data_IF_855443049794
#
_entry.id   IF_855443049794
#
_cell.length_a   1.000
_cell.length_b   1.000
_cell.length_c   1.000
_cell.angle_alpha   90.00
_cell.angle_beta   90.00
_cell.angle_gamma   90.00
#
_symmetry.space_group_name_H-M   'P 1'
#
loop_
_entity.id
_entity.type
_entity.pdbx_description
1 polymer ?
#
# COMPACT_ATOMS: atom_id res chain seq x y z
N UNK A 1 40.87 16.04 26.08
CA UNK A 1 40.15 15.41 25.25
C UNK A 1 40.53 14.58 24.51
N UNK A 2 41.19 13.46 24.47
CA UNK A 2 41.76 12.57 22.98
C UNK A 2 40.61 13.15 21.97
N UNK A 3 40.38 13.04 20.83
CA UNK A 3 39.71 13.46 19.77
C UNK A 3 40.02 12.36 18.95
N UNK A 4 39.23 10.62 18.82
CA UNK A 4 39.30 9.69 18.33
C UNK A 4 39.26 10.06 16.78
N UNK A 5 40.10 9.87 16.19
CA UNK A 5 40.34 10.72 14.51
C UNK A 5 40.15 9.14 13.67
N UNK A 6 38.50 8.86 13.50
CA UNK A 6 38.12 7.43 12.86
C UNK A 6 38.49 7.87 11.30
N UNK A 7 38.56 6.73 10.86
CA UNK A 7 39.15 7.15 8.89
C UNK A 7 37.66 7.24 8.47
N UNK A 8 37.61 7.95 7.33
CA UNK A 8 36.24 8.36 6.42
C UNK A 8 36.56 6.65 6.00
N UNK A 9 35.28 6.53 4.83
CA UNK A 9 34.83 5.50 3.68
C UNK A 9 35.66 5.38 3.29
N UNK A 10 36.44 6.44 2.42
CA UNK A 10 37.06 5.73 1.72
C UNK A 10 38.49 5.31 1.99
N UNK A 11 38.88 5.60 3.32
CA UNK A 11 39.75 5.24 3.44
C UNK A 11 40.00 3.65 3.76
N UNK A 12 38.65 3.08 4.41
CA UNK A 12 38.29 2.05 4.95
C UNK A 12 37.79 0.80 3.32
N UNK A 13 37.53 1.62 2.85
CA UNK A 13 37.14 0.67 1.23
C UNK A 13 38.49 0.53 0.64
N UNK A 14 39.67 1.14 0.72
CA UNK A 14 40.73 0.97 0.03
C UNK A 14 41.18 -0.12 0.86
N UNK A 15 41.27 -0.05 2.27
CA UNK A 15 41.19 -1.45 2.99
C UNK A 15 40.82 -2.72 2.84
N UNK A 16 39.81 -2.71 1.73
CA UNK A 16 38.93 -4.16 1.21
C UNK A 16 40.17 -5.07 0.26
N UNK A 17 40.93 -3.74 0.18
CA UNK A 17 41.88 -4.47 -1.07
C UNK A 17 43.37 -4.86 -0.71
N UNK A 18 43.93 -3.72 0.21
CA UNK A 18 45.13 -4.00 0.84
C UNK A 18 45.05 -3.56 2.81
N UNK A 19 44.34 -5.05 2.72
CA UNK A 19 44.37 -5.00 4.97
C UNK A 19 45.21 -5.00 5.58
N UNK A 20 46.73 -5.48 4.68
CA UNK A 20 47.64 -5.59 5.18
C UNK A 20 48.86 -4.15 5.91
N UNK A 21 48.15 -2.75 5.78
CA UNK A 21 49.41 -2.18 5.63
C UNK A 21 48.29 -1.19 7.18
N UNK A 22 46.87 -1.74 7.57
CA UNK A 22 46.43 -1.32 8.36
C UNK A 22 46.90 -1.42 10.07
N UNK A 23 46.57 -0.21 10.69
CA UNK A 23 47.11 0.10 12.48
C UNK A 23 46.15 0.61 13.09
N UNK A 24 45.11 1.08 12.54
CA UNK A 24 44.39 1.59 13.18
C UNK A 24 42.69 0.78 13.57
N UNK A 25 42.42 0.18 12.64
CA UNK A 25 41.27 -0.72 12.41
C UNK A 25 41.05 -1.75 13.62
N UNK A 26 42.40 -2.93 13.89
CA UNK A 26 42.63 -3.53 15.00
C UNK A 26 42.26 -2.72 16.61
N UNK A 27 42.71 -1.25 16.42
CA UNK A 27 42.07 -0.87 17.86
C UNK A 27 40.97 0.10 17.80
N UNK A 28 39.98 -0.08 16.89
CA UNK A 28 38.92 0.84 16.79
C UNK A 28 37.90 0.10 16.51
N UNK A 29 36.65 0.05 17.44
CA UNK A 29 35.49 -1.11 17.07
C UNK A 29 34.66 -0.12 15.93
N UNK A 30 34.88 1.02 16.16
CA UNK A 30 33.72 1.67 14.96
C UNK A 30 34.34 1.84 13.77
N UNK A 31 35.45 1.78 13.46
CA UNK A 31 35.90 1.32 11.92
C UNK A 31 36.10 0.03 11.49
N UNK A 32 35.96 -1.07 12.57
CA UNK A 32 36.34 -2.00 12.44
C UNK A 32 34.62 -2.73 12.04
N UNK A 33 34.02 -2.52 12.73
CA UNK A 33 32.38 -2.91 12.45
C UNK A 33 31.84 -2.31 11.02
N UNK A 34 32.20 -0.66 10.42
CA UNK A 34 32.30 -0.46 9.54
C UNK A 34 32.95 -1.43 8.24
N UNK A 35 34.29 -0.95 8.36
CA UNK A 35 35.02 -2.24 7.62
C UNK A 35 34.24 -3.90 7.37
N UNK A 36 33.82 -4.02 8.70
CA UNK A 36 32.98 -5.63 8.35
C UNK A 36 31.85 -5.33 7.20
N UNK A 37 30.74 -4.23 7.63
CA UNK A 37 29.95 -4.08 6.67
C UNK A 37 30.22 -3.96 5.30
N UNK A 38 31.09 -2.85 4.97
CA UNK A 38 31.84 -2.89 3.70
C UNK A 38 32.26 -3.94 3.13
N UNK A 39 32.75 -5.51 3.81
CA UNK A 39 33.15 -6.65 3.32
C UNK A 39 31.93 -7.26 3.47
N UNK A 40 30.63 -7.54 3.42
CA UNK A 40 29.56 -7.79 3.56
C UNK A 40 28.95 -7.23 2.68
N UNK A 41 29.07 -6.42 2.08
CA UNK A 41 28.19 -5.31 1.27
C UNK A 41 29.34 -5.88 -0.09
N UNK A 42 30.20 -6.00 -0.12
CA UNK A 42 31.37 -6.07 -1.00
C UNK A 42 31.27 -7.87 -1.70
N UNK A 43 30.81 -8.19 -0.30
CA UNK A 43 30.73 -10.22 -0.34
C UNK A 43 29.39 -10.45 -1.06
N UNK A 44 28.73 -9.61 -0.79
CA UNK A 44 27.14 -9.94 -1.20
C UNK A 44 27.13 -9.24 -2.73
N UNK A 45 27.90 -8.53 -3.19
CA UNK A 45 28.01 -7.69 -4.83
C UNK A 45 29.32 -8.83 -5.51
N UNK A 46 29.46 -9.69 -5.07
CA UNK A 46 30.97 -10.36 -5.59
C UNK A 46 29.80 -11.85 -5.96
N UNK A 47 28.63 -12.00 -5.44
CA UNK A 47 27.69 -13.18 -5.78
C UNK A 47 27.12 -12.87 -6.88
N UNK A 48 27.41 -13.51 -8.11
CA UNK A 48 26.74 -13.69 -9.64
C UNK A 48 25.38 -13.64 -9.77
N UNK A 49 24.84 -14.41 -8.42
CA UNK A 49 23.19 -14.02 -8.58
C UNK A 49 22.56 -12.47 -8.18
N UNK A 50 23.69 -11.91 -7.90
CA UNK A 50 23.08 -10.15 -7.96
C UNK A 50 23.16 -9.26 -8.83
N UNK A 51 24.40 -9.73 -9.88
CA UNK A 51 24.43 -9.50 -11.56
C UNK A 51 23.85 -10.66 -11.99
N UNK A 52 22.64 -11.23 -11.73
CA UNK A 52 22.12 -12.43 -12.86
C UNK A 52 21.63 -11.12 -13.72
N UNK A 53 21.89 -10.62 -14.63
CA UNK A 53 21.13 -10.02 -15.45
C UNK A 53 20.60 -10.54 -16.44
N UNK A 54 19.17 -11.76 -15.67
CA UNK A 54 18.37 -12.16 -16.58
C UNK A 54 17.83 -11.73 -17.47
N UNK A 55 17.90 -12.09 -19.01
CA UNK A 55 17.02 -11.61 -19.81
C UNK A 55 15.99 -11.79 -19.89
N UNK A 56 15.19 -10.42 -19.37
CA UNK A 56 13.75 -10.82 -19.26
C UNK A 56 12.84 -11.00 -20.65
N UNK A 57 12.76 -12.50 -21.07
CA UNK A 57 12.15 -12.64 -22.56
C UNK A 57 11.43 -11.84 -22.55
N UNK A 58 11.27 -10.92 -23.71
CA UNK A 58 9.88 -10.13 -24.72
C UNK A 58 8.80 -11.13 -24.59
N UNK A 59 8.62 -11.98 -24.24
CA UNK A 59 7.68 -13.38 -24.20
C UNK A 59 7.42 -13.48 -22.79
N UNK A 60 6.32 -13.45 -22.32
CA UNK A 60 6.20 -13.59 -21.16
C UNK A 60 6.29 -15.42 -20.73
N UNK A 61 6.65 -15.86 -19.61
CA UNK A 61 6.71 -17.52 -19.58
C UNK A 61 5.11 -18.30 -19.39
N UNK A 62 5.42 -19.30 -19.52
CA UNK A 62 3.89 -19.66 -19.68
C UNK A 62 3.59 -20.01 -18.41
N UNK A 63 4.52 -20.32 -18.00
CA UNK A 63 4.38 -20.49 -16.17
C UNK A 63 3.53 -19.47 -15.52
N UNK A 64 4.09 -17.97 -15.88
CA UNK A 64 3.53 -16.80 -15.15
C UNK A 64 2.27 -16.74 -15.63
N UNK A 65 1.96 -16.83 -17.15
CA UNK A 65 0.77 -16.30 -17.60
C UNK A 65 -0.32 -16.95 -17.38
N UNK A 66 -0.19 -18.24 -17.14
CA UNK A 66 -1.40 -19.65 -16.37
C UNK A 66 -1.16 -19.21 -15.13
N UNK A 67 -0.18 -18.91 -14.24
CA UNK A 67 -0.51 -18.32 -12.93
C UNK A 67 -1.59 -17.06 -12.76
N UNK A 68 -1.07 -16.07 -13.79
CA UNK A 68 -2.16 -14.73 -13.84
C UNK A 68 -3.50 -15.18 -14.29
N UNK A 69 -3.36 -16.16 -15.35
CA UNK A 69 -4.98 -16.11 -15.98
C UNK A 69 -5.81 -17.53 -14.46
N UNK A 70 -4.98 -17.97 -13.97
CA UNK A 70 -5.31 -18.92 -13.00
C UNK A 70 -6.04 -17.77 -11.36
N UNK A 71 -5.01 -16.52 -11.24
CA UNK A 71 -5.62 -15.53 -9.97
C UNK A 71 -6.91 -14.82 -10.73
N UNK A 72 -6.64 -14.49 -12.28
CA UNK A 72 -7.67 -13.91 -12.51
C UNK A 72 -9.19 -14.72 -12.36
N UNK A 73 -9.16 -15.58 -12.95
CA UNK A 73 -10.41 -16.85 -12.56
C UNK A 73 -10.62 -16.84 -11.04
N UNK A 74 -9.93 -17.19 -10.22
CA UNK A 74 -10.39 -17.18 -9.20
C UNK A 74 -11.08 -15.54 -8.56
N UNK A 75 -10.47 -14.73 -8.75
CA UNK A 75 -10.78 -13.33 -8.31
C UNK A 75 -11.84 -13.49 -8.74
N UNK A 76 -12.55 -13.63 -10.10
CA UNK A 76 -13.83 -13.44 -10.75
C UNK A 76 -14.25 -14.47 -10.52
N UNK A 77 -14.63 -15.42 -9.86
CA UNK A 77 -15.38 -16.43 -9.51
C UNK A 77 -15.83 -16.03 -7.70
N UNK A 78 -14.81 -15.30 -7.16
CA UNK A 78 -14.95 -14.60 -6.03
C UNK A 78 -15.85 -13.75 -6.05
N UNK A 79 -16.23 -12.44 -7.06
CA UNK A 79 -16.49 -11.26 -7.45
C UNK A 79 -17.89 -11.68 -7.58
N UNK A 80 -18.28 -13.01 -8.38
CA UNK A 80 -19.21 -13.48 -8.90
C UNK A 80 -20.36 -13.91 -7.13
N UNK A 81 -19.51 -14.57 -6.66
CA UNK A 81 -20.36 -15.49 -5.56
C UNK A 81 -20.66 -13.96 -4.30
N UNK A 82 -19.95 -13.08 -4.60
CA UNK A 82 -19.94 -12.32 -3.26
C UNK A 82 -21.33 -11.06 -3.94
N UNK A 83 -21.40 -11.28 -5.01
CA UNK A 83 -22.54 -10.40 -5.24
C UNK A 83 -23.88 -10.72 -4.68
N UNK A 84 -24.55 -12.15 -4.19
CA UNK A 84 -25.39 -12.84 -4.05
C UNK A 84 -25.11 -12.38 -2.21
N UNK A 85 -23.96 -12.89 -1.57
CA UNK A 85 -23.67 -12.43 -0.74
C UNK A 85 -24.10 -11.01 -0.08
N UNK A 86 -23.63 -10.30 -0.93
CA UNK A 86 -23.78 -8.75 -0.49
C UNK A 86 -25.57 -8.13 -0.60
N UNK A 87 -25.88 -8.81 -1.44
CA UNK A 87 -27.57 -8.57 -1.96
C UNK A 87 -28.20 -9.01 -0.57
N UNK A 88 -27.87 -9.85 -0.01
CA UNK A 88 -28.37 -10.31 1.62
C UNK A 88 -27.81 -9.74 3.03
N UNK A 89 -26.75 -9.15 2.93
CA UNK A 89 -26.06 -7.97 3.93
C UNK A 89 -26.94 -6.90 3.32
N UNK A 90 -26.93 -6.20 2.57
CA UNK A 90 -27.57 -4.84 2.28
C UNK A 90 -29.36 -5.13 2.47
N UNK A 91 -29.73 -5.92 2.76
CA UNK A 91 -31.56 -6.06 2.71
C UNK A 91 -31.79 -6.40 3.99
N UNK A 92 -30.74 -6.25 5.04
CA UNK A 92 -30.82 -6.54 6.51
C UNK A 92 -30.46 -5.46 7.38
N UNK A 93 -30.79 -5.02 8.67
CA UNK A 93 -30.31 -4.38 9.20
C UNK A 93 -28.91 -4.16 9.90
N UNK A 94 -27.86 -3.26 10.21
CA UNK A 94 -26.86 -3.20 10.26
C UNK A 94 -26.75 -4.42 11.54
N UNK A 95 -27.75 -4.14 12.56
CA UNK A 95 -27.12 -5.52 13.64
C UNK A 95 -26.97 -6.99 12.99
N UNK A 96 -28.19 -6.96 11.95
CA UNK A 96 -28.13 -8.07 11.65
C UNK A 96 -27.28 -8.76 10.52
N UNK A 97 -26.52 -7.97 9.97
CA UNK A 97 -25.53 -7.74 9.29
C UNK A 97 -23.98 -8.48 10.14
N UNK A 98 -24.33 -7.73 10.63
CA UNK A 98 -22.83 -8.00 11.99
C UNK A 98 -23.11 -9.72 12.51
N UNK A 99 -24.35 -10.37 12.83
CA UNK A 99 -25.12 -11.26 13.06
C UNK A 99 -24.66 -12.17 12.20
N UNK A 100 -24.88 -12.08 10.63
CA UNK A 100 -24.99 -12.57 9.69
C UNK A 100 -23.61 -13.11 9.08
N UNK A 101 -22.44 -12.13 9.57
CA UNK A 101 -21.17 -12.18 8.97
C UNK A 101 -20.48 -12.91 10.46
N UNK A 102 -20.86 -13.18 11.47
CA UNK A 102 -20.53 -13.84 12.47
C UNK A 102 -21.14 -15.30 12.44
N UNK A 103 -22.22 -15.71 11.97
CA UNK A 103 -22.42 -17.08 11.40
C UNK A 103 -22.03 -17.61 10.39
N UNK A 104 -21.55 -16.85 9.45
CA UNK A 104 -20.64 -17.17 8.03
C UNK A 104 -19.41 -16.47 7.87
N UNK A 105 -18.76 -17.12 8.60
CA UNK A 105 -17.06 -16.94 8.20
C UNK A 105 -16.44 -16.76 7.26
N UNK A 106 -17.08 -17.94 6.40
CA UNK A 106 -16.43 -17.91 4.33
C UNK A 106 -17.11 -16.78 4.08
N UNK A 107 -17.76 -15.72 3.97
CA UNK A 107 -18.17 -14.76 3.71
C UNK A 107 -17.26 -13.38 4.06
N UNK A 108 -16.60 -13.93 4.73
CA UNK A 108 -15.00 -12.53 5.10
C UNK A 108 -14.22 -12.80 3.91
N UNK A 109 -14.40 -12.36 2.72
CA UNK A 109 -13.88 -12.59 1.31
C UNK A 109 -13.37 -11.91 0.74
N UNK A 110 -12.24 -11.05 -0.04
CA UNK A 110 -11.69 -9.39 -0.78
C UNK A 110 -12.82 -9.65 -2.18
N UNK A 111 -13.66 -10.70 -2.21
CA UNK A 111 -14.59 -10.09 -3.42
C UNK A 111 -15.91 -9.81 -2.53
N UNK A 112 -15.99 -9.71 -1.26
CA UNK A 112 -17.16 -9.04 -0.27
C UNK A 112 -16.70 -7.55 -0.38
N UNK A 113 -15.78 -7.33 0.02
CA UNK A 113 -14.94 -6.19 0.17
C UNK A 113 -15.05 -5.45 -1.32
N UNK A 114 -14.49 -5.91 -2.06
CA UNK A 114 -14.86 -5.26 -3.13
C UNK A 114 -16.03 -5.04 -4.25
N UNK A 115 -17.25 -6.23 -3.97
CA UNK A 115 -18.28 -5.89 -3.95
C UNK A 115 -19.42 -4.97 -3.70
N UNK A 116 -18.78 -4.77 -1.81
CA UNK A 116 -19.23 -3.30 -1.14
C UNK A 116 -18.84 -2.42 -1.72
N UNK A 117 -17.69 -2.22 -1.57
CA UNK A 117 -17.30 -0.68 -2.31
C UNK A 117 -17.61 -0.02 -4.04
N UNK A 118 -17.80 -1.33 -4.34
CA UNK A 118 -18.48 -1.14 -5.93
C UNK A 118 -19.80 -0.31 -5.55
N UNK A 119 -20.54 -0.82 -4.35
CA UNK A 119 -21.62 0.04 -3.66
C UNK A 119 -21.87 1.35 -3.59
N UNK A 120 -20.88 1.26 -2.56
CA UNK A 120 -19.83 2.24 -2.09
C UNK A 120 -20.12 3.68 -3.49
N UNK A 121 -18.77 3.03 -4.62
CA UNK A 121 -18.87 3.88 -5.87
C UNK A 121 -20.50 4.88 -6.23
N UNK A 122 -21.45 3.35 -6.57
CA UNK A 122 -22.53 3.97 -6.74
C UNK A 122 -23.03 4.89 -5.91
N UNK A 123 -23.25 4.29 -4.47
CA UNK A 123 -23.69 5.55 -3.91
C UNK A 123 -23.37 6.64 -3.05
N UNK A 124 -22.09 6.85 -3.46
CA UNK A 124 -21.15 7.99 -2.84
C UNK A 124 -22.17 9.25 -3.56
N UNK A 125 -22.64 9.80 -4.44
CA UNK A 125 -23.04 11.00 -4.66
C UNK A 125 -25.04 10.76 -4.76
N UNK A 126 -25.39 9.88 -4.99
CA UNK A 126 -26.62 9.23 -4.29
C UNK A 126 -27.70 9.32 -3.05
N UNK A 127 -27.12 9.03 -2.26
CA UNK A 127 -26.83 8.23 -0.92
C UNK A 127 -25.56 8.66 -0.37
N UNK A 128 -24.98 9.82 0.09
CA UNK A 128 -23.34 9.58 0.98
C UNK A 128 -23.11 8.59 2.45
N UNK A 129 -24.71 9.07 3.70
CA UNK A 129 -24.95 8.39 4.28
C UNK A 129 -24.74 7.41 4.34
N UNK A 130 -25.69 6.45 3.54
CA UNK A 130 -25.68 5.06 3.36
C UNK A 130 -24.32 4.77 2.53
N UNK A 131 -23.32 5.21 1.76
CA UNK A 131 -22.22 4.53 1.39
C UNK A 131 -21.07 5.01 2.54
N UNK A 132 -21.22 5.63 3.08
CA UNK A 132 -20.57 5.60 4.94
C UNK A 132 -20.34 4.67 5.47
N UNK A 133 -21.91 4.15 5.43
CA UNK A 133 -22.49 2.95 6.36
C UNK A 133 -21.49 1.60 5.77
N UNK A 134 -21.90 1.77 4.39
CA UNK A 134 -21.41 0.71 3.52
C UNK A 134 -19.76 0.15 3.81
N UNK A 135 -19.59 1.47 3.21
CA UNK A 135 -17.82 1.30 3.36
C UNK A 135 -17.01 0.94 4.91
N UNK A 136 -17.72 1.56 6.12
CA UNK A 136 -17.35 0.99 7.61
C UNK A 136 -17.94 -0.06 7.49
N UNK A 137 -19.07 -1.20 6.94
CA UNK A 137 -19.22 -2.75 6.77
C UNK A 137 -17.89 -3.36 5.62
N UNK A 138 -17.77 -2.51 5.00
CA UNK A 138 -16.05 -2.83 4.15
C UNK A 138 -15.10 -3.06 4.58
N UNK A 139 -14.58 -2.23 5.44
CA UNK A 139 -13.26 -1.83 6.50
C UNK A 139 -13.93 -3.14 7.69
N UNK A 140 -15.01 -3.47 8.47
CA UNK A 140 -14.84 -4.51 9.16
C UNK A 140 -15.10 -5.99 8.22
N UNK A 141 -15.46 -6.41 7.56
CA UNK A 141 -15.11 -7.48 6.60
C UNK A 141 -13.68 -7.78 6.70
N UNK A 142 -13.19 -6.84 5.73
CA UNK A 142 -11.26 -6.62 5.62
C UNK A 142 -10.39 -6.91 6.58
N UNK A 143 -11.02 -6.46 7.42
CA UNK A 143 -10.30 -6.39 9.36
C UNK A 143 -10.28 -8.05 9.35
N UNK A 144 -11.59 -8.47 9.27
CA UNK A 144 -11.85 -9.56 9.28
C UNK A 144 -11.73 -11.34 8.71
N UNK A 145 -11.59 -10.44 7.57
CA UNK A 145 -9.93 -11.70 6.65
C UNK A 145 -9.30 -12.68 7.51
N UNK A 146 -9.51 -13.53 7.49
CA UNK A 146 -8.19 -14.65 8.01
C UNK A 146 -6.90 -14.88 7.72
N UNK A 147 -6.18 -14.54 8.24
CA UNK A 147 -4.83 -14.61 8.36
C UNK A 147 -4.37 -16.10 7.73
N UNK A 148 -3.53 -15.63 6.43
CA UNK A 148 -3.04 -16.93 5.74
C UNK A 148 -4.11 -16.96 4.30
N UNK A 149 -5.58 -16.57 4.03
CA UNK A 149 -6.40 -16.69 3.00
C UNK A 149 -5.56 -16.44 1.98
N UNK A 150 -5.27 -14.74 2.16
CA UNK A 150 -4.33 -14.65 0.97
C UNK A 150 -3.00 -14.27 1.52
N UNK A 151 -2.33 -13.62 0.33
CA UNK A 151 -0.88 -13.58 0.91
C UNK A 151 -0.70 -12.01 1.59
N UNK A 152 0.00 -12.04 2.07
CA UNK A 152 0.13 -10.68 3.64
C UNK A 152 -0.23 -9.34 2.72
N UNK A 153 0.48 -8.51 1.43
CA UNK A 153 0.60 -7.50 0.80
C UNK A 153 -1.16 -7.63 0.31
N UNK A 154 -1.52 -8.59 -0.49
CA UNK A 154 -3.15 -8.85 -0.86
C UNK A 154 -4.21 -8.21 0.31
N UNK A 155 -3.61 -8.88 1.72
CA UNK A 155 -4.80 -8.67 2.85
C UNK A 155 -4.90 -7.18 2.94
N UNK A 156 -2.99 -6.39 3.43
CA UNK A 156 -2.98 -5.04 3.47
C UNK A 156 -3.59 -4.09 2.40
N UNK A 157 -3.15 -3.95 1.35
CA UNK A 157 -3.66 -3.67 0.26
C UNK A 157 -5.36 -3.68 0.15
N UNK A 158 -6.10 -4.39 0.44
CA UNK A 158 -7.44 -4.74 0.65
C UNK A 158 -8.40 -3.95 1.85
N UNK A 159 -7.10 -4.02 2.69
CA UNK A 159 -7.69 -2.98 4.36
C UNK A 159 -7.32 -1.25 4.22
N UNK A 160 -6.87 -1.51 3.12
CA UNK A 160 -5.70 -0.05 2.63
C UNK A 160 -7.27 0.30 2.04
N UNK A 161 -7.44 -0.68 0.73
CA UNK A 161 -8.45 0.25 -0.42
C UNK A 161 -9.81 0.24 0.63
N UNK A 162 -10.34 -0.28 1.45
CA UNK A 162 -11.58 -0.34 2.68
C UNK A 162 -11.27 0.90 3.18
N UNK A 163 -10.06 1.03 3.69
CA UNK A 163 -9.86 2.64 4.63
C UNK A 163 -9.99 3.74 3.80
N UNK A 164 -9.57 3.24 2.34
CA UNK A 164 -9.36 4.61 1.52
C UNK A 164 -10.77 4.95 1.23
N UNK A 165 -11.07 4.24 0.67
CA UNK A 165 -13.19 4.39 0.04
C UNK A 165 -14.07 4.65 1.50
N UNK A 166 -13.37 4.47 2.31
CA UNK A 166 -14.67 4.78 4.09
C UNK A 166 -14.07 6.77 4.35
N UNK A 167 -12.70 6.63 3.84
CA UNK A 167 -12.51 8.04 4.02
C UNK A 167 -13.09 9.35 2.65
N UNK A 168 -13.31 8.77 1.44
CA UNK A 168 -13.62 9.08 0.59
C UNK A 168 -15.37 9.21 0.56
N UNK A 169 -16.06 8.35 1.14
CA UNK A 169 -17.61 8.30 1.55
C UNK A 169 -17.52 9.52 2.87
N UNK A 170 -16.31 9.51 3.76
CA UNK A 170 -16.71 10.04 4.74
C UNK A 170 -16.45 11.85 4.70
N UNK A 171 -15.96 12.27 3.65
CA UNK A 171 -15.67 13.22 3.01
C UNK A 171 -17.00 13.88 2.39
N UNK A 172 -18.00 12.64 1.58
CA UNK A 172 -19.19 13.88 1.21
C UNK A 172 -20.28 14.04 2.21
N UNK A 173 -19.72 13.45 3.88
CA UNK A 173 -20.92 13.88 4.48
C UNK A 173 -20.10 14.59 5.19
N UNK A 174 -19.00 15.37 4.89
CA UNK A 174 -18.68 16.52 6.26
C UNK A 174 -17.93 16.03 7.27
N UNK A 175 -17.72 14.52 7.89
CA UNK A 175 -17.18 13.88 8.39
C UNK A 175 -15.09 13.76 8.28
N UNK A 176 -14.81 15.43 8.27
CA UNK A 176 -13.72 15.04 7.71
C UNK A 176 -12.40 14.68 8.90
N UNK A 177 -12.32 15.54 9.91
CA UNK A 177 -11.55 14.50 10.78
C UNK A 177 -11.79 12.97 10.83
N UNK A 178 -12.72 12.52 10.84
CA UNK A 178 -12.76 11.14 10.45
C UNK A 178 -12.28 10.11 9.56
N UNK A 179 -12.73 11.26 8.34
CA UNK A 179 -11.69 11.05 6.88
C UNK A 179 -10.35 10.93 7.10
N UNK A 180 -9.77 12.01 7.88
CA UNK A 180 -8.53 11.58 7.81
C UNK A 180 -7.74 10.94 8.52
N UNK A 181 -8.81 10.08 9.90
CA UNK A 181 -8.66 9.16 10.54
C UNK A 181 -8.39 8.04 9.48
N UNK A 182 -9.18 7.82 8.74
CA UNK A 182 -9.11 6.53 8.25
C UNK A 182 -8.70 6.36 6.41
N UNK A 183 -7.82 7.90 6.01
CA UNK A 183 -6.28 7.66 5.63
C UNK A 183 -5.20 7.51 6.28
N UNK A 184 -5.01 7.57 7.64
CA UNK A 184 -4.26 7.80 8.14
C UNK A 184 -3.79 5.96 8.96
N UNK A 185 -4.84 5.09 8.27
CA UNK A 185 -5.23 4.11 8.87
C UNK A 185 -4.51 3.39 7.65
N UNK A 186 -5.30 4.14 6.45
CA UNK A 186 -4.40 3.11 5.10
C UNK A 186 -3.11 3.78 4.74
N UNK A 187 -2.33 4.53 5.28
CA UNK A 187 -0.87 4.69 4.97
C UNK A 187 -0.75 3.45 6.36
N UNK A 188 -1.19 3.53 7.09
CA UNK A 188 -0.57 2.54 8.13
C UNK A 188 -0.38 0.82 7.94
N UNK A 189 -1.27 0.21 6.78
CA UNK A 189 -1.56 -0.76 5.79
C UNK A 189 -1.03 -1.11 4.76
N UNK A 190 -0.75 0.52 4.17
CA UNK A 190 0.56 0.52 2.65
C UNK A 190 1.70 0.65 3.41
N UNK A 191 2.54 1.29 4.04
CA UNK A 191 3.99 0.96 4.91
C UNK A 191 4.07 -0.09 5.21
N UNK A 192 3.53 -1.08 5.31
CA UNK A 192 3.81 -2.85 5.74
C UNK A 192 3.88 -3.84 3.77
N UNK A 193 3.32 -2.61 3.12
CA UNK A 193 3.76 -3.79 2.00
C UNK A 193 5.02 -3.26 1.08
N UNK A 194 5.36 -4.42 0.15
CA UNK A 194 6.58 -4.43 -0.03
C UNK A 194 6.39 -2.76 -1.45
N UNK A 195 5.37 -2.86 -2.14
CA UNK A 195 5.00 -2.10 -3.37
C UNK A 195 3.21 -1.39 -2.95
N UNK A 196 4.01 -0.16 -2.44
CA UNK A 196 2.60 0.75 -2.19
C UNK A 196 2.57 2.22 -2.69
N UNK A 197 3.51 2.66 -3.45
CA UNK A 197 3.79 4.20 -4.29
C UNK A 197 2.40 4.60 -4.52
N UNK A 198 2.14 3.86 -5.48
CA UNK A 198 0.74 3.92 -6.43
C UNK A 198 -0.88 4.34 -5.40
N UNK A 199 -0.54 3.63 -4.49
CA UNK A 199 -1.89 3.22 -3.56
C UNK A 199 -1.99 4.67 -2.76
N UNK A 200 -0.31 5.00 -2.27
CA UNK A 200 -0.33 6.04 -1.68
C UNK A 200 -0.71 7.71 -2.57
N UNK A 201 -0.10 7.64 -3.29
CA UNK A 201 -0.49 8.46 -4.25
C UNK A 201 -2.05 8.94 -4.21
N UNK A 202 -2.95 7.94 -4.38
CA UNK A 202 -4.09 7.87 -4.63
C UNK A 202 -4.89 8.10 -2.89
N UNK A 203 -4.18 7.61 -2.00
CA UNK A 203 -4.46 8.12 -0.51
C UNK A 203 -4.38 9.64 -0.59
N UNK A 204 -3.38 10.28 -0.89
CA UNK A 204 -3.29 11.59 -0.67
C UNK A 204 -3.94 12.16 -1.44
N UNK A 205 -4.29 11.91 -2.82
CA UNK A 205 -5.19 12.67 -3.57
C UNK A 205 -6.64 13.08 -2.90
N UNK A 206 -7.36 12.34 -1.94
CA UNK A 206 -8.43 12.40 -1.15
C UNK A 206 -7.58 12.58 0.03
N UNK A 207 -6.74 12.96 0.88
CA UNK A 207 -6.60 14.30 2.00
C UNK A 207 -6.04 15.29 1.42
N UNK A 208 -5.48 15.63 0.02
CA UNK A 208 -5.47 17.03 -0.75
C UNK A 208 -6.72 17.73 -1.05
N UNK A 209 -7.91 16.99 -1.64
CA UNK A 209 -9.37 16.89 -1.23
C UNK A 209 -9.72 17.24 -0.27
N UNK A 210 -9.65 16.90 1.17
CA UNK A 210 -10.10 17.29 2.30
C UNK A 210 -9.31 18.72 2.76
N UNK A 211 -8.23 18.60 2.78
CA UNK A 211 -7.47 19.86 3.09
C UNK A 211 -7.96 20.95 2.34
N UNK A 212 -8.27 20.84 1.01
CA UNK A 212 -8.98 21.80 0.31
C UNK A 212 -10.38 22.61 0.77
N UNK A 213 -11.26 21.62 1.49
CA UNK A 213 -12.52 21.68 2.17
C UNK A 213 -12.66 21.99 3.56
N UNK A 214 -10.94 21.89 4.17
CA UNK A 214 -10.70 22.87 5.01
C UNK A 214 -9.85 24.32 5.23
N UNK A 215 -10.19 24.62 3.67
CA UNK A 215 -9.04 26.05 3.10
C UNK A 215 -7.65 25.79 3.72
N UNK A 216 -6.85 24.64 3.68
CA UNK A 216 -5.39 24.33 3.75
C UNK A 216 -5.03 24.23 2.45
N UNK A 217 -4.93 25.13 1.52
CA UNK A 217 -4.47 25.09 0.68
C UNK A 217 -3.22 25.01 0.04
N UNK A 218 -2.08 25.29 0.92
CA UNK A 218 -0.92 25.36 0.56
C UNK A 218 -0.27 24.01 0.86
N UNK A 219 -1.24 23.04 2.07
CA UNK A 219 -0.78 21.60 2.17
C UNK A 219 -1.32 20.76 1.50
N UNK A 220 -3.00 20.81 0.79
CA UNK A 220 -3.82 20.09 -0.57
C UNK A 220 -2.45 20.33 -1.33
N UNK A 221 -1.66 21.10 -2.31
CA UNK A 221 -1.46 21.58 -3.30
C UNK A 221 0.31 20.69 -2.79
N UNK A 222 0.84 20.84 -2.03
CA UNK A 222 1.75 20.17 -1.75
C UNK A 222 1.84 18.64 -1.86
N UNK A 223 0.48 17.71 -1.35
CA UNK A 223 0.58 16.47 -1.70
C UNK A 223 0.11 16.22 -2.74
N UNK A 224 -0.79 17.00 -3.75
CA UNK A 224 -1.08 16.73 -4.97
C UNK A 224 0.53 16.97 -5.62
N UNK A 225 1.33 17.46 -5.79
CA UNK A 225 2.64 17.82 -6.49
C UNK A 225 3.36 16.72 -6.23
N UNK A 226 3.18 15.95 -4.99
CA UNK A 226 3.82 14.98 -4.41
C UNK A 226 3.12 13.55 -5.32
N UNK A 227 2.08 13.47 -5.09
CA UNK A 227 1.19 12.55 -5.74
C UNK A 227 1.53 12.41 -7.64
N UNK A 228 1.45 13.26 -7.97
CA UNK A 228 1.03 13.71 -9.44
C UNK A 228 2.09 12.73 -10.28
N UNK A 229 3.27 13.13 -10.49
CA UNK A 229 5.14 12.09 -10.62
C UNK A 229 4.43 10.65 -11.24
N UNK A 230 4.07 10.26 -9.10
CA UNK A 230 3.56 9.04 -9.15
C UNK A 230 2.88 8.48 -10.11
N UNK A 231 1.31 8.97 -9.91
CA UNK A 231 0.32 8.32 -10.80
C UNK A 231 0.69 8.44 -12.40
N UNK A 232 1.45 9.58 -12.68
CA UNK A 232 2.01 9.55 -13.97
C UNK A 232 2.68 8.19 -14.82
N UNK A 233 3.81 7.79 -13.71
CA UNK A 233 4.78 7.08 -14.21
C UNK A 233 3.87 5.59 -14.16
N UNK A 234 2.62 5.37 -13.18
CA UNK A 234 1.73 4.62 -13.56
C UNK A 234 0.75 4.50 -14.70
N UNK A 235 0.56 5.44 -14.92
CA UNK A 235 -0.22 5.85 -16.85
C UNK A 235 -1.65 6.30 -16.37
N UNK A 236 -1.61 6.38 -15.01
CA UNK A 236 -3.50 7.01 -14.44
C UNK A 236 -3.73 8.51 -15.02
N UNK A 237 -4.06 8.78 -16.17
CA UNK A 237 -3.96 9.87 -16.91
C UNK A 237 -5.44 10.72 -16.54
N UNK A 238 -6.19 9.72 -16.01
CA UNK A 238 -7.04 10.58 -15.13
C UNK A 238 -7.27 11.07 -13.99
N UNK A 239 -6.15 10.43 -13.27
CA UNK A 239 -6.19 11.30 -11.94
C UNK A 239 -5.03 12.63 -12.26
N UNK A 240 -3.80 12.01 -12.74
CA UNK A 240 -2.92 13.45 -13.12
C UNK A 240 -3.97 14.22 -13.68
N UNK A 241 -4.76 14.26 -14.84
CA UNK A 241 -5.71 15.50 -14.94
C UNK A 241 -6.55 16.28 -13.50
N UNK A 242 -6.91 15.74 -12.76
CA UNK A 242 -7.58 15.80 -11.67
C UNK A 242 -6.72 16.62 -10.93
N UNK A 243 -5.17 16.11 -10.44
CA UNK A 243 -4.22 16.92 -9.80
C UNK A 243 -3.67 18.26 -10.77
N UNK A 244 -4.08 18.25 -12.16
CA UNK A 244 -3.23 19.13 -12.45
C UNK A 244 -4.59 20.26 -12.32
N UNK A 245 -5.44 20.04 -12.48
CA UNK A 245 -7.24 21.31 -11.88
C UNK A 245 -7.08 21.39 -11.12
N UNK A 246 -5.71 20.68 -9.39
CA UNK A 246 -5.93 21.22 -8.33
C UNK A 246 -4.84 22.16 -7.80
N UNK A 247 -4.21 22.30 -9.05
CA UNK A 247 -2.61 23.15 -9.08
C UNK A 247 -3.28 24.66 -9.55
#
# INVERSE_FOLDING_TARGET
MIIEQHYDEEVLIGLLEEPERDSHVPGCDTCAGTLESLRDLTGALRDDSVWDERQVSDKPSAKTTNMLRAFAERTKAEDAAAGLIVAKLLAVTPEERTALLAKNPQWRTAGVVRRLLKVVDDKNFSDPKLAAEIAALAVGVADSVEAGRYPFDTIMKLRALAWRERAYALLYIGSFPESLEALDRTDECLSACAVSDYDHARAGMYRALIYRELERYGEALSIVREARPILAAYGDRKRVAVADTTE
#
